data_IF_229198170101
#
_entry.id   IF_229198170101
#
_cell.length_a   1.000
_cell.length_b   1.000
_cell.length_c   1.000
_cell.angle_alpha   90.00
_cell.angle_beta   90.00
_cell.angle_gamma   90.00
#
_symmetry.space_group_name_H-M   'P 1'
#
loop_
_entity.id
_entity.type
_entity.pdbx_description
1 polymer ?
#
# COMPACT_ATOMS: atom_id res chain seq x y z
N UNK A 1 -4.57 -18.84 19.60
CA UNK A 1 -5.31 -19.64 18.79
C UNK A 1 -4.37 -18.26 17.48
N UNK A 2 -3.81 -19.06 16.23
CA UNK A 2 -3.57 -18.22 15.40
C UNK A 2 -4.55 -17.16 14.65
N UNK A 3 -4.47 -16.24 14.14
CA UNK A 3 -5.65 -15.48 13.68
C UNK A 3 -4.75 -15.99 12.19
N UNK A 4 -6.54 -16.45 11.41
CA UNK A 4 -5.90 -16.94 9.99
C UNK A 4 -5.40 -15.57 9.15
N UNK A 5 -4.70 -15.09 8.57
CA UNK A 5 -3.88 -14.09 7.26
C UNK A 5 -5.33 -14.09 6.57
N UNK A 6 -5.61 -12.67 6.93
CA UNK A 6 -7.14 -11.69 5.73
C UNK A 6 -6.58 -12.81 4.00
N UNK A 7 -7.45 -13.22 3.64
CA UNK A 7 -6.99 -13.83 2.40
C UNK A 7 -6.79 -12.56 1.17
N UNK A 8 -7.08 -11.59 1.11
CA UNK A 8 -6.82 -10.08 0.64
C UNK A 8 -5.30 -10.23 0.88
N UNK A 9 -4.81 -10.49 2.06
CA UNK A 9 -2.88 -10.37 2.20
C UNK A 9 -2.15 -11.39 1.65
N UNK A 10 -2.97 -12.77 1.04
CA UNK A 10 -2.36 -13.62 0.76
C UNK A 10 -1.80 -13.35 -0.41
N UNK A 11 -1.24 -12.12 -1.11
CA UNK A 11 -0.70 -12.01 -2.18
C UNK A 11 0.90 -11.40 -1.85
N UNK A 12 1.30 -11.45 -2.51
CA UNK A 12 2.62 -11.22 -2.10
C UNK A 12 3.18 -9.49 -2.30
N UNK A 13 2.49 -9.32 -3.43
CA UNK A 13 2.81 -8.02 -4.06
C UNK A 13 2.06 -7.34 -2.64
N UNK A 14 0.83 -7.53 -2.33
CA UNK A 14 0.21 -7.21 -1.19
C UNK A 14 0.60 -6.87 0.04
N UNK A 15 1.49 -8.00 0.78
CA UNK A 15 2.53 -7.85 1.56
C UNK A 15 3.32 -7.06 1.61
N UNK A 16 3.94 -7.17 0.25
CA UNK A 16 5.28 -6.33 0.05
C UNK A 16 4.93 -4.88 0.47
N UNK A 17 3.92 -4.69 -0.12
CA UNK A 17 3.25 -2.89 -0.18
C UNK A 17 2.76 -2.87 1.30
N UNK A 18 1.89 -3.14 2.08
CA UNK A 18 1.93 -3.36 3.72
C UNK A 18 3.14 -3.55 4.68
N UNK A 19 4.02 -4.38 4.57
CA UNK A 19 5.12 -4.36 5.22
C UNK A 19 5.88 -2.82 4.66
N UNK A 20 6.26 -2.25 3.69
CA UNK A 20 6.85 -1.16 3.36
C UNK A 20 6.00 -0.41 3.89
N UNK A 21 4.99 0.10 3.82
CA UNK A 21 4.12 1.06 4.11
C UNK A 21 3.91 1.02 6.49
N UNK A 22 4.04 -0.06 6.68
CA UNK A 22 4.38 -0.26 7.98
C UNK A 22 5.26 0.05 8.70
N UNK A 23 6.39 0.18 7.57
CA UNK A 23 7.95 0.21 8.42
C UNK A 23 8.13 1.76 8.15
N UNK A 24 7.71 2.86 7.42
CA UNK A 24 7.38 4.11 7.12
C UNK A 24 5.67 4.68 7.57
N UNK A 25 5.93 5.73 7.46
CA UNK A 25 5.03 6.79 8.13
C UNK A 25 3.61 6.80 6.63
N UNK A 26 4.34 7.16 5.72
CA UNK A 26 4.03 6.90 4.52
C UNK A 26 5.01 7.25 3.26
N UNK A 27 4.34 6.87 1.59
CA UNK A 27 5.69 6.49 0.90
C UNK A 27 4.64 7.12 -0.63
N UNK A 28 5.14 7.59 -1.42
CA UNK A 28 4.94 8.14 -3.00
C UNK A 28 5.31 6.61 -3.57
N UNK A 29 3.78 6.47 -4.17
CA UNK A 29 3.69 5.43 -5.32
C UNK A 29 4.75 5.31 -5.97
N UNK A 30 5.87 6.13 -6.78
CA UNK A 30 7.28 5.96 -7.11
C UNK A 30 8.22 4.96 -6.56
N UNK A 31 8.21 5.51 -5.01
CA UNK A 31 9.15 4.55 -4.37
C UNK A 31 8.59 3.28 -3.78
N UNK A 32 7.54 3.37 -3.85
CA UNK A 32 6.91 2.14 -3.37
C UNK A 32 7.02 0.83 -4.66
N UNK A 33 6.94 1.23 -5.89
CA UNK A 33 7.10 0.64 -7.17
C UNK A 33 9.00 0.11 -7.01
N UNK A 34 9.52 1.55 -6.82
CA UNK A 34 10.93 0.72 -6.85
C UNK A 34 11.16 -0.17 -6.11
N UNK A 35 10.96 -0.01 -4.71
CA UNK A 35 10.97 -1.01 -3.38
C UNK A 35 10.47 -2.29 -3.64
N UNK A 36 9.18 -2.40 -4.40
CA UNK A 36 8.45 -3.74 -4.86
C UNK A 36 9.03 -4.23 -6.29
N UNK A 37 10.06 -3.52 -6.83
CA UNK A 37 10.16 -4.31 -7.94
C UNK A 37 8.86 -4.00 -8.92
N UNK A 38 7.12 -3.55 -8.65
CA UNK A 38 6.26 -3.76 -9.47
C UNK A 38 5.98 -2.96 -10.84
N UNK A 39 5.41 -3.57 -11.88
CA UNK A 39 4.94 -2.99 -13.07
C UNK A 39 4.35 -1.48 -12.54
N UNK A 40 4.16 -0.37 -12.92
CA UNK A 40 3.13 0.73 -12.40
C UNK A 40 1.39 0.19 -12.88
N UNK A 41 1.21 -0.63 -13.66
CA UNK A 41 -0.19 -0.93 -14.08
C UNK A 41 -0.42 -2.04 -12.68
N UNK A 42 0.54 -3.03 -12.51
CA UNK A 42 0.09 -3.90 -11.52
C UNK A 42 0.02 -3.08 -9.63
N UNK A 43 1.15 -2.33 -10.02
CA UNK A 43 0.75 -1.92 -8.55
C UNK A 43 -0.27 -0.83 -8.04
N UNK A 44 -0.74 -0.29 -9.65
CA UNK A 44 -1.75 0.66 -8.92
C UNK A 44 -3.12 -0.25 -9.01
N UNK A 45 -3.38 -1.46 -9.36
CA UNK A 45 -4.45 -2.19 -9.01
C UNK A 45 -4.17 -2.77 -7.68
N UNK A 46 -3.10 -3.33 -6.95
CA UNK A 46 -2.99 -3.68 -5.79
C UNK A 46 -3.59 -2.42 -5.02
N UNK A 47 -2.82 -1.90 -4.85
CA UNK A 47 -3.30 -0.33 -3.79
C UNK A 47 -4.76 -0.11 -3.71
N UNK A 48 -5.34 -0.32 -4.91
CA UNK A 48 -7.02 0.12 -5.45
C UNK A 48 -7.40 -0.97 -4.59
N UNK A 49 -7.23 -2.31 -4.44
CA UNK A 49 -7.53 -3.23 -3.33
C UNK A 49 -7.35 -3.19 -1.97
N UNK A 50 -5.99 -2.70 -1.83
CA UNK A 50 -5.76 -2.53 -0.27
C UNK A 50 -6.69 -1.12 0.05
N UNK A 51 -6.99 -0.51 -0.59
CA UNK A 51 -7.53 1.29 -0.27
C UNK A 51 -9.32 0.75 -0.16
N UNK A 52 -9.59 -0.12 -1.24
CA UNK A 52 -10.61 0.08 -1.27
C UNK A 52 -11.11 -0.99 -0.13
N UNK A 53 -10.48 -1.92 0.71
CA UNK A 53 -11.03 -2.95 1.71
C UNK A 53 -10.07 -2.36 2.98
N UNK A 54 -9.43 -0.51 2.92
CA UNK A 54 -9.69 -0.36 4.04
C UNK A 54 -8.24 -0.44 4.90
N UNK A 55 -7.13 -1.17 4.15
CA UNK A 55 -6.03 -1.28 4.83
C UNK A 55 -5.27 -0.37 4.72
N UNK A 56 -5.10 0.82 3.01
CA UNK A 56 -4.15 1.93 2.52
C UNK A 56 -5.22 3.21 2.59
N UNK A 57 -4.86 4.28 3.15
CA UNK A 57 -5.33 5.44 2.51
C UNK A 57 -4.03 5.77 1.67
N UNK A 58 -5.03 6.36 0.75
CA UNK A 58 -4.30 7.14 -0.58
C UNK A 58 -4.57 8.67 -0.89
N UNK A 59 -4.12 9.44 -0.63
CA UNK A 59 -3.94 10.77 -1.06
C UNK A 59 -2.82 11.39 -2.22
N UNK A 60 -3.77 11.99 -3.09
CA UNK A 60 -3.78 12.86 -4.49
C UNK A 60 -2.87 14.15 -4.10
N UNK A 61 -2.12 14.42 -4.23
CA UNK A 61 -1.62 15.65 -4.07
C UNK A 61 -0.51 16.06 -5.10
N UNK A 62 -0.03 16.72 -4.95
CA UNK A 62 1.24 17.54 -6.12
C UNK A 62 2.66 17.77 -5.34
N UNK A 63 3.55 17.25 -5.99
CA UNK A 63 4.87 17.15 -5.33
C UNK A 63 5.60 18.49 -6.83
N UNK A 64 5.31 19.66 -6.37
CA UNK A 64 5.75 21.06 -6.98
C UNK A 64 4.77 21.11 -8.30
N UNK A 65 4.84 21.06 -9.01
CA UNK A 65 3.73 20.79 -10.65
C UNK A 65 3.56 19.60 -10.94
N UNK A 66 3.86 18.21 -10.68
CA UNK A 66 3.63 16.97 -10.89
C UNK A 66 3.16 16.45 -9.75
N UNK A 67 1.57 15.67 -10.39
CA UNK A 67 0.61 14.69 -9.52
C UNK A 67 1.88 13.86 -8.99
N UNK A 68 1.07 13.67 -7.72
CA UNK A 68 2.08 13.01 -6.39
C UNK A 68 1.00 11.96 -5.90
N UNK A 69 1.12 10.60 -5.48
CA UNK A 69 -0.20 10.15 -4.90
C UNK A 69 0.94 9.60 -4.04
N UNK A 70 0.38 9.37 -2.60
CA UNK A 70 0.92 9.33 -1.05
C UNK A 70 -0.03 7.80 -0.72
N UNK A 71 0.45 6.97 -0.14
CA UNK A 71 -0.05 5.58 0.58
C UNK A 71 0.53 5.44 1.66
N UNK A 72 -0.35 5.40 2.77
CA UNK A 72 -0.08 5.40 4.38
C UNK A 72 -0.96 4.22 4.56
N UNK A 73 -0.85 3.52 6.28
CA UNK A 73 -1.41 2.50 6.60
C UNK A 73 -2.63 2.79 7.24
N UNK A 74 -3.69 2.45 7.12
CA UNK A 74 -5.32 3.03 8.47
C UNK A 74 -4.67 2.26 9.67
N UNK A 75 -5.11 3.17 10.34
CA UNK A 75 -5.19 2.66 11.70
C UNK A 75 -6.03 1.25 12.12
N UNK A 76 -6.84 0.89 11.15
CA UNK A 76 -7.36 -0.14 11.50
C UNK A 76 -6.32 -1.41 11.35
N UNK A 77 -5.17 -1.48 11.27
CA UNK A 77 -4.18 -2.16 10.22
C UNK A 77 -3.94 -3.43 12.05
N UNK A 78 -4.28 -2.48 13.07
CA UNK A 78 -3.63 -3.11 14.44
C UNK A 78 -4.18 -4.70 15.16
N UNK A 79 -4.59 -5.30 13.81
CA UNK A 79 -5.17 -7.04 14.51
C UNK A 79 -4.82 -7.72 13.07
N UNK A 80 -3.40 -8.11 12.34
CA UNK A 80 -3.02 -9.14 11.89
C UNK A 80 -3.57 -10.27 12.52
#
# INVERSE_FOLDING_TARGET
MFKELNPLLHSELRLGIMSLLISVDEADFVYIRQQTKATAGNLSVQIEKLSSAGYVKVKKTFKGKMPCTICKVTPKVGSF
#
